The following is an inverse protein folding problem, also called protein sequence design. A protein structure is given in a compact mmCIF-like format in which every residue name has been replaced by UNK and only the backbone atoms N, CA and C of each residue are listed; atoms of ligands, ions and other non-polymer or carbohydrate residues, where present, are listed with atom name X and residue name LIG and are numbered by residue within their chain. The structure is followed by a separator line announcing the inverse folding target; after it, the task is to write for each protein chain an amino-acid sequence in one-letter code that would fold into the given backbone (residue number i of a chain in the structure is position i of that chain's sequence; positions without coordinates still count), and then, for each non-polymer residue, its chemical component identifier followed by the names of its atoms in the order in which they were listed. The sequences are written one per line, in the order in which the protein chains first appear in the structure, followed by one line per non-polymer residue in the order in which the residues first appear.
data_IF_798479455463
#
_entry.id   IF_798479455463
#
_cell.length_a   1.000
_cell.length_b   1.000
_cell.length_c   1.000
_cell.angle_alpha   90.00
_cell.angle_beta   90.00
_cell.angle_gamma   90.00
#
_symmetry.space_group_name_H-M   'P 1'
#
loop_
_entity.id
_entity.type
_entity.pdbx_description
1 polymer ?
#
# COMPACT_ATOMS: atom_id res chain seq x y z
N UNK A 1 -63.36 -7.41 -25.75
CA UNK A 1 -62.72 -6.65 -25.58
C UNK A 1 -62.50 -5.86 -24.24
N UNK A 2 -61.52 -6.00 -23.47
CA UNK A 2 -61.11 -5.45 -22.28
C UNK A 2 -61.33 -6.02 -21.08
N UNK A 3 -60.45 -6.95 -20.58
CA UNK A 3 -59.76 -7.42 -19.75
C UNK A 3 -58.52 -6.83 -19.05
N UNK A 4 -58.01 -5.69 -18.30
CA UNK A 4 -57.42 -5.22 -18.39
C UNK A 4 -57.30 -4.76 -16.87
N UNK A 5 -56.26 -5.69 -16.05
CA UNK A 5 -55.63 -4.91 -14.50
C UNK A 5 -55.90 -6.18 -13.46
N UNK A 6 -54.28 -6.79 -13.31
CA UNK A 6 -53.75 -6.82 -12.05
C UNK A 6 -52.55 -7.39 -12.31
N UNK A 7 -51.48 -7.11 -13.35
CA UNK A 7 -50.10 -7.03 -12.92
C UNK A 7 -49.31 -5.81 -12.93
N UNK A 8 -49.64 -5.10 -12.30
CA UNK A 8 -49.19 -3.57 -11.83
C UNK A 8 -48.49 -2.90 -10.26
N UNK A 9 -49.08 -4.07 -9.11
CA UNK A 9 -48.94 -3.46 -8.17
C UNK A 9 -48.25 -4.47 -6.98
N UNK A 10 -46.75 -5.11 -6.99
CA UNK A 10 -46.51 -6.08 -6.42
C UNK A 10 -44.70 -5.77 -6.68
N UNK A 11 -44.35 -4.29 -7.48
CA UNK A 11 -42.99 -4.60 -7.09
C UNK A 11 -42.50 -3.09 -6.77
N UNK A 12 -43.16 -2.27 -5.74
CA UNK A 12 -42.83 -1.16 -5.28
C UNK A 12 -42.53 -0.89 -3.69
N UNK A 13 -42.36 -2.00 -3.19
CA UNK A 13 -41.58 -2.06 -2.31
C UNK A 13 -40.42 -2.80 -1.38
N UNK A 14 -39.85 -2.38 -2.02
CA UNK A 14 -38.52 -3.58 -1.80
C UNK A 14 -37.04 -2.91 -1.95
N UNK A 15 -36.81 -1.48 -1.76
CA UNK A 15 -35.83 -0.33 -2.34
C UNK A 15 -35.35 0.16 -0.98
N UNK A 16 -35.80 0.11 0.27
CA UNK A 16 -35.50 1.18 1.14
C UNK A 16 -34.30 0.17 2.09
N UNK A 17 -33.45 0.20 1.41
CA UNK A 17 -32.56 -0.58 1.94
C UNK A 17 -31.04 0.11 1.51
N UNK A 18 -30.83 1.07 1.71
CA UNK A 18 -29.92 2.02 1.69
C UNK A 18 -28.90 1.29 2.68
N UNK A 19 -27.38 1.05 2.13
CA UNK A 19 -26.43 0.36 2.59
C UNK A 19 -25.99 2.02 3.22
N UNK A 20 -25.84 2.07 4.63
CA UNK A 20 -25.14 3.29 5.17
C UNK A 20 -23.31 3.12 5.52
N UNK A 21 -22.83 3.71 4.08
CA UNK A 21 -21.70 3.37 3.94
C UNK A 21 -20.98 4.45 5.39
N UNK A 22 -21.30 4.53 6.56
CA UNK A 22 -20.86 5.15 7.34
C UNK A 22 -18.94 4.75 7.18
N UNK A 23 -18.01 5.31 6.12
CA UNK A 23 -16.96 5.71 6.67
C UNK A 23 -16.92 6.87 7.26
N UNK A 24 -16.41 7.35 8.57
CA UNK A 24 -16.55 8.77 9.10
C UNK A 24 -15.75 9.60 8.87
N UNK A 25 -15.96 10.76 8.78
CA UNK A 25 -15.75 12.12 8.00
C UNK A 25 -14.04 12.64 8.63
N UNK A 26 -13.70 11.77 9.63
CA UNK A 26 -12.99 12.17 10.59
C UNK A 26 -11.67 11.12 11.02
N UNK A 27 -10.60 11.45 11.00
CA UNK A 27 -9.24 10.59 11.71
C UNK A 27 -8.91 10.72 12.64
N UNK A 28 -8.31 9.75 13.68
CA UNK A 28 -7.54 10.15 15.05
C UNK A 28 -6.18 10.12 14.57
N UNK A 29 -5.78 11.43 14.70
CA UNK A 29 -4.38 11.66 14.48
C UNK A 29 -3.60 11.35 15.89
N UNK A 30 -2.43 10.96 16.24
CA UNK A 30 -1.71 11.34 17.35
C UNK A 30 -0.54 12.10 17.07
N UNK A 31 0.05 13.15 17.56
CA UNK A 31 0.72 14.07 17.92
C UNK A 31 2.00 13.71 18.76
N UNK A 32 3.15 13.05 18.40
CA UNK A 32 4.11 12.89 19.56
C UNK A 32 5.36 14.01 18.93
N UNK A 33 6.11 14.10 19.92
CA UNK A 33 7.60 14.92 20.36
C UNK A 33 8.49 14.47 21.12
N UNK A 34 9.72 15.00 20.59
CA UNK A 34 11.16 14.94 21.86
C UNK A 34 12.13 16.08 21.34
N UNK A 35 11.91 16.61 22.44
CA UNK A 35 11.19 16.32 23.67
C UNK A 35 9.76 16.99 24.30
N UNK A 36 9.36 15.89 24.70
CA UNK A 36 8.02 16.41 25.43
C UNK A 36 7.80 17.43 25.79
N UNK A 37 6.00 18.03 25.40
CA UNK A 37 5.87 19.13 25.46
C UNK A 37 5.85 20.24 24.55
N UNK A 38 6.16 20.13 23.62
CA UNK A 38 5.84 21.14 22.28
C UNK A 38 4.30 21.25 21.93
N UNK A 39 4.21 22.86 21.48
CA UNK A 39 2.43 23.09 21.59
C UNK A 39 2.82 22.65 19.86
N UNK A 40 1.49 22.10 19.58
CA UNK A 40 1.26 21.86 18.59
C UNK A 40 0.11 22.61 17.41
N UNK A 41 0.18 23.51 16.25
CA UNK A 41 -0.86 24.13 15.66
C UNK A 41 -0.84 23.60 14.42
N UNK A 42 -1.73 23.37 13.91
CA UNK A 42 -2.65 23.31 12.90
C UNK A 42 -3.40 23.57 11.78
N UNK A 43 -2.20 24.77 10.54
CA UNK A 43 -3.07 25.22 9.93
C UNK A 43 -2.94 26.30 10.49
N UNK A 44 -2.00 26.86 11.59
CA UNK A 44 -1.64 28.28 12.54
C UNK A 44 -2.89 28.31 13.51
N UNK A 45 -3.77 27.05 14.04
CA UNK A 45 -4.34 27.62 15.08
C UNK A 45 -3.94 26.31 15.69
N UNK A 46 -3.87 26.77 17.19
CA UNK A 46 -3.23 25.97 18.15
C UNK A 46 -4.41 24.67 18.58
N UNK A 47 -4.05 23.60 18.77
CA UNK A 47 -5.08 22.62 19.35
C UNK A 47 -4.03 21.63 20.65
N UNK A 48 -3.09 21.79 20.89
CA UNK A 48 -2.57 21.04 22.46
C UNK A 48 -0.90 21.19 22.43
N UNK A 49 -1.03 20.33 23.39
CA UNK A 49 0.39 19.80 23.89
C UNK A 49 0.79 18.55 23.75
N UNK A 50 1.87 18.13 23.24
CA UNK A 50 2.64 17.03 22.80
C UNK A 50 2.82 15.82 24.56
N UNK A 51 2.20 14.75 24.19
CA UNK A 51 1.68 13.88 23.69
C UNK A 51 0.20 13.76 23.33
N UNK A 52 -0.29 13.85 22.57
CA UNK A 52 -1.91 13.85 22.50
C UNK A 52 -2.67 13.44 21.00
N UNK A 53 -3.67 13.26 21.09
CA UNK A 53 -4.54 12.80 19.94
C UNK A 53 -6.11 13.38 20.02
N UNK A 54 -6.13 13.79 18.61
CA UNK A 54 -7.15 14.53 18.07
C UNK A 54 -7.58 13.91 16.90
N UNK A 55 -8.91 14.12 16.76
CA UNK A 55 -10.12 13.59 15.54
C UNK A 55 -10.15 14.94 14.80
N UNK A 56 -8.96 14.84 13.64
CA UNK A 56 -8.96 15.68 12.52
C UNK A 56 -9.84 15.32 11.41
N UNK A 57 -10.90 16.21 10.96
CA UNK A 57 -11.31 16.08 9.56
C UNK A 57 -10.74 15.67 8.46
N UNK A 58 -11.28 15.07 7.59
CA UNK A 58 -10.54 14.94 6.37
C UNK A 58 -10.91 15.88 4.97
N UNK A 59 -9.63 16.47 4.61
CA UNK A 59 -9.17 17.65 4.15
C UNK A 59 -7.93 17.56 2.94
N UNK A 60 -7.80 18.79 2.32
CA UNK A 60 -6.80 18.63 1.01
C UNK A 60 -5.61 18.53 1.00
N UNK A 61 -5.18 18.98 2.50
CA UNK A 61 -3.66 18.96 3.14
C UNK A 61 -3.44 19.83 4.67
N UNK A 62 -3.06 19.42 5.30
CA UNK A 62 -2.57 20.26 6.78
C UNK A 62 -1.34 20.58 7.01
N UNK A 63 -0.99 22.17 7.50
CA UNK A 63 0.37 22.12 8.10
C UNK A 63 0.40 22.19 9.06
N UNK A 64 1.24 20.89 9.89
CA UNK A 64 1.34 20.83 11.23
C UNK A 64 2.81 21.69 11.42
N UNK A 65 2.88 22.96 12.56
CA UNK A 65 3.63 23.44 13.21
C UNK A 65 4.01 23.06 14.52
N UNK A 66 4.97 22.39 15.25
CA UNK A 66 5.08 21.90 16.56
C UNK A 66 6.04 23.37 17.10
N UNK A 67 5.91 23.78 18.06
CA UNK A 67 6.89 25.09 18.36
C UNK A 67 6.73 24.75 19.47
N UNK A 68 8.24 24.59 20.09
CA UNK A 68 8.75 24.58 21.25
C UNK A 68 10.27 25.75 21.94
N UNK A 69 9.64 26.65 22.88
CA UNK A 69 10.66 27.17 23.18
C UNK A 69 11.82 26.92 23.15
N UNK A 70 12.95 27.84 22.75
CA UNK A 70 14.13 27.49 22.60
C UNK A 70 14.51 26.44 21.23
N UNK A 71 13.44 26.04 20.53
CA UNK A 71 13.57 25.04 19.29
C UNK A 71 13.28 25.87 18.21
N UNK A 72 14.20 25.35 16.81
CA UNK A 72 13.26 25.59 15.61
C UNK A 72 11.94 25.30 15.38
N UNK A 73 10.70 25.92 14.94
CA UNK A 73 9.61 25.54 14.80
C UNK A 73 9.72 24.32 13.70
N UNK A 74 9.26 23.06 14.10
CA UNK A 74 9.50 21.80 13.31
C UNK A 74 8.05 22.43 12.14
N UNK A 75 8.26 21.96 10.62
CA UNK A 75 6.84 21.77 10.30
C UNK A 75 6.79 20.68 9.35
N UNK A 76 5.82 19.88 9.53
CA UNK A 76 5.35 19.29 8.79
C UNK A 76 4.07 19.13 8.01
N UNK A 77 3.97 18.83 6.68
CA UNK A 77 2.77 18.93 5.72
C UNK A 77 1.99 17.52 5.84
N UNK A 78 0.65 17.60 6.38
CA UNK A 78 0.09 16.20 6.47
C UNK A 78 -0.13 15.78 4.84
N UNK A 79 0.33 15.07 3.99
CA UNK A 79 -0.56 14.91 2.75
C UNK A 79 -1.84 14.20 2.68
N UNK A 80 -2.61 14.41 2.05
CA UNK A 80 -4.10 13.88 1.79
C UNK A 80 -4.32 13.33 0.22
N UNK A 81 -5.05 12.01 0.63
CA UNK A 81 -4.58 11.17 -0.56
C UNK A 81 -6.19 11.35 -1.28
N UNK A 82 -6.52 11.56 -3.09
CA UNK A 82 -7.80 11.41 -2.91
C UNK A 82 -8.29 10.18 -3.59
N UNK A 83 -8.99 9.30 -2.87
CA UNK A 83 -10.05 8.41 -2.89
C UNK A 83 -10.81 8.25 -4.15
N UNK A 84 -10.48 8.26 -5.28
CA UNK A 84 -11.90 8.65 -6.23
C UNK A 84 -12.62 7.17 -6.59
N UNK A 85 -14.08 7.19 -6.43
CA UNK A 85 -14.68 6.40 -6.71
C UNK A 85 -15.84 6.47 -8.28
N UNK A 86 -15.43 5.50 -9.20
CA UNK A 86 -16.15 5.43 -10.32
C UNK A 86 -16.79 6.41 -11.40
N UNK A 87 -16.43 6.59 -12.35
CA UNK A 87 -16.36 7.21 -13.70
C UNK A 87 -17.95 7.18 -14.13
N UNK A 88 -18.72 6.30 -13.77
CA UNK A 88 -20.00 6.32 -14.14
C UNK A 88 -21.35 6.68 -14.35
N UNK A 89 -21.08 7.70 -13.16
CA UNK A 89 -22.61 8.76 -12.53
C UNK A 89 -21.88 9.96 -12.73
N UNK A 90 -23.02 11.01 -13.13
CA UNK A 90 -22.49 12.59 -13.40
C UNK A 90 -22.32 13.40 -12.11
N UNK A 91 -21.96 14.98 -12.40
CA UNK A 91 -21.28 15.79 -11.89
C UNK A 91 -21.50 16.04 -10.41
N UNK A 92 -22.91 15.74 -10.16
CA UNK A 92 -24.14 15.75 -8.86
C UNK A 92 -22.91 15.23 -7.68
N UNK A 93 -22.87 13.91 -8.02
CA UNK A 93 -22.07 12.95 -6.48
C UNK A 93 -20.50 13.62 -6.19
N UNK A 94 -19.80 13.92 -7.41
CA UNK A 94 -18.48 14.10 -6.67
C UNK A 94 -18.96 15.88 -5.52
N UNK A 95 -19.89 16.53 -6.28
CA UNK A 95 -20.01 17.86 -5.18
C UNK A 95 -21.06 17.80 -4.11
N UNK A 96 -21.15 16.91 -3.22
CA UNK A 96 -21.48 15.75 -2.34
C UNK A 96 -20.25 15.34 -1.45
N UNK A 97 -19.39 14.69 -2.43
CA UNK A 97 -18.44 14.30 -1.74
C UNK A 97 -16.79 15.33 -1.13
N UNK A 98 -16.98 15.95 -2.45
CA UNK A 98 -15.91 16.99 -2.37
C UNK A 98 -16.77 18.59 -1.11
N UNK A 99 -17.76 18.47 -0.59
CA UNK A 99 -18.44 19.64 0.12
C UNK A 99 -17.97 18.74 1.88
N UNK A 100 -18.52 17.44 1.72
CA UNK A 100 -18.57 16.40 2.94
C UNK A 100 -17.17 16.19 3.36
N UNK A 101 -16.32 16.28 2.59
CA UNK A 101 -14.57 16.03 3.01
C UNK A 101 -14.42 14.40 2.65
N UNK A 102 -15.16 13.56 2.45
CA UNK A 102 -15.23 12.14 2.62
C UNK A 102 -14.01 11.48 1.22
N UNK A 103 -13.99 12.87 0.53
CA UNK A 103 -12.85 12.28 -0.42
C UNK A 103 -11.70 11.67 -0.10
N UNK A 104 -11.06 12.71 0.68
CA UNK A 104 -9.27 12.56 1.19
C UNK A 104 -9.47 12.05 2.12
N UNK A 105 -8.55 11.06 2.11
CA UNK A 105 -7.92 9.91 3.53
C UNK A 105 -6.29 10.84 3.79
N UNK A 106 -6.51 10.89 5.12
CA UNK A 106 -4.70 10.78 5.36
C UNK A 106 -4.22 10.01 5.61
N UNK A 107 -2.82 9.87 4.88
CA UNK A 107 -2.08 8.84 4.66
C UNK A 107 -1.34 8.41 5.41
N UNK A 108 -1.24 9.58 6.69
CA UNK A 108 -0.32 8.91 8.14
C UNK A 108 -1.23 9.32 9.04
N UNK A 109 -1.46 8.22 10.03
CA UNK A 109 -2.41 8.54 11.14
C UNK A 109 -1.32 8.73 12.40
N UNK A 110 0.04 8.98 12.75
CA UNK A 110 1.08 9.20 13.82
C UNK A 110 1.96 10.24 13.24
N UNK A 111 2.24 11.48 13.87
CA UNK A 111 3.06 12.20 13.34
C UNK A 111 4.29 11.98 14.55
N UNK A 112 5.35 12.08 14.40
CA UNK A 112 6.43 12.34 15.83
C UNK A 112 7.34 12.91 14.75
N UNK A 113 7.71 14.01 15.85
CA UNK A 113 8.89 15.36 15.40
C UNK A 113 9.83 15.22 16.35
N UNK A 114 11.14 15.57 15.97
CA UNK A 114 12.34 15.22 16.59
C UNK A 114 12.82 17.00 16.40
N UNK A 115 12.93 18.09 17.63
CA UNK A 115 13.09 19.54 17.42
C UNK A 115 14.32 19.51 17.75
N UNK A 116 14.96 20.87 16.83
CA UNK A 116 16.63 20.96 16.89
C UNK A 116 16.50 22.47 17.92
N UNK A 117 17.36 22.02 18.65
CA UNK A 117 17.62 23.89 19.94
C UNK A 117 18.39 24.53 19.16
N UNK A 118 17.84 26.00 19.27
CA UNK A 118 18.37 27.29 18.75
C UNK A 118 19.78 27.56 19.14
N UNK A 119 20.28 27.83 17.96
CA UNK A 119 21.76 28.72 19.03
C UNK A 119 21.98 29.84 19.48
N UNK A 120 21.79 29.87 20.83
CA UNK A 120 21.71 31.39 21.83
C UNK A 120 20.71 30.75 23.09
N UNK A 121 19.98 30.05 23.09
CA UNK A 121 19.47 29.65 24.03
C UNK A 121 20.28 28.99 25.43
N UNK A 122 21.02 29.46 26.60
CA UNK A 122 21.68 29.52 27.45
C UNK A 122 21.25 27.98 27.90
N UNK A 123 21.41 26.80 28.23
CA UNK A 123 21.48 25.59 28.73
C UNK A 123 20.72 25.67 30.15
N UNK A 124 19.78 25.85 30.34
CA UNK A 124 18.88 25.55 31.63
C UNK A 124 19.84 24.57 32.60
N UNK A 125 19.82 25.21 34.10
CA UNK A 125 21.04 25.13 34.96
C UNK A 125 21.58 23.81 34.73
N UNK A 126 22.67 23.67 34.41
CA UNK A 126 24.07 22.35 34.49
C UNK A 126 24.24 22.05 35.58
N UNK A 127 23.33 21.77 36.38
CA UNK A 127 23.42 20.95 38.00
C UNK A 127 24.31 19.96 37.87
N UNK A 128 25.60 20.63 38.12
CA UNK A 128 27.06 19.86 38.51
C UNK A 128 27.11 18.34 37.85
N UNK A 129 27.57 18.13 36.73
CA UNK A 129 28.76 17.07 36.03
C UNK A 129 29.66 16.87 37.15
N UNK A 130 29.75 16.46 38.35
CA UNK A 130 30.68 15.25 38.54
C UNK A 130 29.98 14.66 40.17
N UNK A 131 29.67 13.36 40.27
CA UNK A 131 29.58 12.99 41.44
C UNK A 131 27.76 12.71 41.87
N UNK A 132 26.89 12.19 40.49
CA UNK A 132 25.81 11.49 41.23
C UNK A 132 26.05 9.66 40.70
N UNK A 133 26.04 8.87 41.51
CA UNK A 133 26.71 7.43 41.27
C UNK A 133 25.85 6.93 40.08
N UNK A 134 25.98 6.41 39.06
CA UNK A 134 25.44 6.06 37.66
C UNK A 134 24.56 5.34 38.07
N UNK A 135 23.09 5.69 38.12
CA UNK A 135 22.21 5.31 38.13
C UNK A 135 22.41 4.46 36.91
N UNK A 136 21.79 3.12 36.44
CA UNK A 136 21.93 2.97 35.28
C UNK A 136 20.75 3.69 34.20
N UNK A 137 21.33 3.94 33.22
CA UNK A 137 20.73 4.62 32.26
C UNK A 137 18.95 4.28 32.19
N UNK A 138 18.12 4.88 31.96
CA UNK A 138 17.03 4.09 31.84
C UNK A 138 17.42 3.59 30.35
N UNK A 139 17.54 1.99 30.76
CA UNK A 139 18.25 1.38 29.16
C UNK A 139 16.91 1.80 28.79
N UNK A 140 16.65 2.07 27.69
CA UNK A 140 15.48 2.36 26.91
C UNK A 140 15.39 0.84 26.24
N UNK A 141 14.26 0.65 26.75
CA UNK A 141 13.66 -0.60 27.51
C UNK A 141 14.36 -1.51 25.82
N UNK A 142 15.25 -2.26 26.28
CA UNK A 142 16.27 -3.16 25.12
C UNK A 142 15.08 -3.60 23.53
N UNK A 143 15.29 -2.71 22.59
CA UNK A 143 13.97 -2.43 21.38
C UNK A 143 13.27 -3.99 22.02
N UNK A 144 12.25 -3.85 22.95
CA UNK A 144 11.38 -5.16 23.13
C UNK A 144 11.19 -5.61 21.96
N UNK A 145 11.45 -6.85 21.64
CA UNK A 145 11.59 -7.48 20.25
C UNK A 145 9.73 -7.63 20.35
N UNK A 146 9.64 -6.80 19.36
CA UNK A 146 8.13 -5.81 18.96
C UNK A 146 7.62 -7.39 18.87
N UNK A 147 6.09 -7.54 19.85
CA UNK A 147 6.06 -8.85 20.59
C UNK A 147 5.84 -9.32 19.00
N UNK A 148 5.99 -10.23 18.44
CA UNK A 148 5.91 -10.77 16.86
C UNK A 148 4.30 -10.39 16.58
N UNK A 149 3.75 -9.15 16.06
CA UNK A 149 2.82 -8.99 15.85
C UNK A 149 1.99 -9.97 15.16
N UNK A 150 1.04 -10.76 15.58
CA UNK A 150 0.98 -12.14 15.26
C UNK A 150 0.68 -12.28 14.11
N UNK A 151 1.81 -12.42 13.09
CA UNK A 151 2.33 -12.47 11.31
C UNK A 151 1.47 -13.26 11.44
N UNK A 152 -0.19 -12.89 10.82
CA UNK A 152 -1.20 -14.31 10.29
C UNK A 152 -0.53 -14.18 8.72
N UNK A 153 -0.62 -15.16 8.02
CA UNK A 153 0.45 -15.37 7.37
C UNK A 153 1.08 -14.34 6.20
N UNK A 154 2.60 -14.24 5.98
CA UNK A 154 2.58 -13.23 5.51
C UNK A 154 2.67 -14.00 3.64
N UNK A 155 2.17 -13.30 2.80
CA UNK A 155 1.71 -13.76 1.66
C UNK A 155 3.16 -13.30 0.93
N UNK A 156 3.75 -14.62 0.77
CA UNK A 156 5.09 -14.49 -0.29
C UNK A 156 5.09 -14.65 -2.13
N UNK A 157 5.65 -13.34 -2.40
CA UNK A 157 5.11 -13.20 -3.69
C UNK A 157 6.20 -13.04 -4.69
N UNK A 158 6.61 -13.75 -5.74
CA UNK A 158 7.99 -13.85 -6.51
C UNK A 158 7.24 -13.29 -8.04
N UNK A 159 7.98 -12.24 -8.77
CA UNK A 159 7.82 -11.77 -9.76
C UNK A 159 8.99 -11.97 -10.80
N UNK A 160 8.62 -13.36 -11.72
CA UNK A 160 9.81 -13.78 -12.56
C UNK A 160 10.18 -12.72 -13.49
N UNK A 161 11.25 -12.55 -13.99
CA UNK A 161 11.67 -12.23 -15.62
C UNK A 161 10.35 -12.80 -16.56
N UNK A 162 10.23 -11.51 -17.57
CA UNK A 162 9.62 -11.95 -18.42
C UNK A 162 10.40 -12.58 -19.56
N UNK A 163 9.42 -13.92 -20.13
CA UNK A 163 10.12 -14.49 -21.72
C UNK A 163 9.91 -13.43 -22.65
N UNK A 164 11.02 -13.40 -23.39
CA UNK A 164 11.48 -12.34 -24.90
C UNK A 164 10.62 -13.29 -26.18
N UNK A 165 9.80 -13.34 -26.77
CA UNK A 165 9.02 -13.65 -27.55
C UNK A 165 8.95 -12.68 -29.02
N UNK A 166 9.15 -10.82 -28.31
CA UNK A 166 9.19 -10.34 -29.24
C UNK A 166 10.40 -9.53 -29.49
N UNK A 167 11.71 -10.04 -29.05
CA UNK A 167 12.96 -10.13 -29.38
C UNK A 167 13.12 -8.59 -28.94
N UNK A 168 12.82 -8.10 -28.40
CA UNK A 168 13.09 -6.76 -27.25
C UNK A 168 14.50 -6.77 -26.82
N UNK A 169 14.69 -5.63 -25.99
CA UNK A 169 16.31 -5.59 -25.44
C UNK A 169 16.02 -5.91 -23.92
N UNK A 170 17.19 -6.38 -23.51
CA UNK A 170 17.34 -7.01 -22.28
C UNK A 170 16.67 -5.83 -20.96
N UNK A 171 17.03 -4.63 -21.21
CA UNK A 171 16.44 -3.73 -20.46
C UNK A 171 15.36 -2.95 -20.23
N UNK A 172 14.80 -3.26 -21.98
CA UNK A 172 13.44 -3.08 -21.72
C UNK A 172 12.28 -4.54 -21.00
N UNK A 173 13.05 -5.52 -21.12
CA UNK A 173 12.52 -6.74 -20.77
C UNK A 173 12.59 -6.81 -19.47
N UNK A 174 13.51 -6.30 -18.35
CA UNK A 174 13.38 -5.92 -16.78
C UNK A 174 12.53 -5.08 -16.85
N UNK A 175 12.35 -3.97 -17.11
CA UNK A 175 11.65 -2.62 -16.91
C UNK A 175 10.24 -3.22 -16.81
N UNK A 176 10.08 -3.94 -18.14
CA UNK A 176 8.72 -4.15 -17.69
C UNK A 176 8.31 -5.75 -16.66
N UNK A 177 9.30 -6.24 -16.01
CA UNK A 177 9.25 -7.33 -15.09
C UNK A 177 9.06 -6.69 -13.69
N UNK A 178 10.06 -5.10 -13.72
CA UNK A 178 10.10 -4.41 -12.16
C UNK A 178 8.81 -3.83 -12.11
N UNK A 179 7.90 -3.26 -13.34
CA UNK A 179 6.85 -2.61 -13.15
C UNK A 179 5.47 -2.97 -12.51
N UNK A 180 5.68 -4.56 -12.66
CA UNK A 180 4.45 -5.73 -12.28
C UNK A 180 5.07 -5.80 -10.80
N UNK A 181 6.60 -5.42 -10.58
CA UNK A 181 6.87 -5.55 -8.61
C UNK A 181 6.81 -4.68 -8.25
N UNK A 182 6.47 -3.21 -9.05
CA UNK A 182 6.20 -2.00 -8.42
C UNK A 182 4.54 -1.97 -8.06
N UNK A 183 4.06 -2.61 -9.39
CA UNK A 183 2.16 -2.74 -8.84
C UNK A 183 2.31 -3.67 -8.01
N UNK A 184 2.74 -4.47 -7.84
CA UNK A 184 2.21 -5.84 -6.64
C UNK A 184 2.35 -4.88 -4.81
N UNK A 185 3.50 -4.21 -4.93
CA UNK A 185 4.27 -3.76 -3.57
C UNK A 185 3.02 -2.48 -3.23
N UNK A 186 2.45 -1.80 -4.47
CA UNK A 186 1.83 -0.28 -4.33
C UNK A 186 0.49 -0.62 -3.41
N UNK A 187 0.33 -1.49 -3.43
CA UNK A 187 -1.59 -2.22 -2.81
C UNK A 187 -1.29 -1.92 -1.21
N UNK A 188 -1.85 -0.90 -1.06
CA UNK A 188 -2.02 -0.59 0.27
C UNK A 188 -2.57 -1.95 1.40
N UNK A 189 -2.34 -1.37 2.71
CA UNK A 189 -2.24 -2.34 3.50
C UNK A 189 -2.19 -3.62 3.57
N UNK A 190 -1.68 -4.43 2.30
CA UNK A 190 -0.99 -5.41 1.91
C UNK A 190 0.05 -6.52 3.34
N UNK A 191 -0.34 -7.51 3.57
CA UNK A 191 0.60 -8.35 4.10
C UNK A 191 1.56 -8.70 2.99
N UNK A 192 1.77 -8.62 1.44
CA UNK A 192 2.14 -8.89 0.77
C UNK A 192 3.70 -8.78 0.94
N UNK A 193 4.91 -10.19 1.37
CA UNK A 193 6.37 -9.88 1.05
C UNK A 193 6.48 -10.09 -0.63
N UNK A 194 6.91 -8.76 -1.08
CA UNK A 194 7.18 -9.27 -2.68
C UNK A 194 8.81 -9.05 -2.74
N UNK A 195 9.38 -10.19 -3.61
CA UNK A 195 10.47 -10.68 -3.77
C UNK A 195 11.05 -9.67 -4.40
N UNK A 196 12.05 -8.35 -4.34
CA UNK A 196 13.23 -8.12 -5.34
C UNK A 196 13.55 -8.94 -5.96
N UNK A 197 14.23 -8.48 -7.19
CA UNK A 197 15.36 -9.02 -7.96
C UNK A 197 16.25 -9.55 -7.23
N UNK A 198 17.00 -8.26 -6.54
CA UNK A 198 18.64 -8.73 -6.21
C UNK A 198 18.20 -9.84 -4.81
N UNK A 199 17.33 -9.59 -3.72
CA UNK A 199 17.01 -10.84 -2.93
C UNK A 199 16.68 -11.99 -3.61
N UNK A 200 16.30 -12.03 -4.84
CA UNK A 200 15.91 -13.28 -5.54
C UNK A 200 17.49 -14.00 -6.16
N UNK A 201 18.50 -13.24 -6.59
CA UNK A 201 19.63 -13.97 -6.91
C UNK A 201 20.32 -14.26 -5.53
N UNK A 202 20.13 -14.01 -4.40
CA UNK A 202 20.59 -14.63 -3.75
C UNK A 202 20.34 -15.84 -2.85
N UNK A 203 18.77 -15.79 -3.52
CA UNK A 203 18.51 -17.29 -2.82
C UNK A 203 18.32 -18.55 -4.11
N UNK A 204 18.88 -18.16 -5.19
CA UNK A 204 19.02 -19.14 -6.33
C UNK A 204 20.31 -19.64 -6.35
N UNK A 205 20.15 -20.87 -6.96
CA UNK A 205 21.45 -21.53 -7.59
C UNK A 205 22.34 -20.63 -8.15
N UNK A 206 23.26 -20.69 -8.69
CA UNK A 206 24.34 -19.87 -8.96
C UNK A 206 24.29 -19.68 -10.76
N UNK A 207 23.65 -21.14 -11.61
CA UNK A 207 23.80 -21.32 -12.15
C UNK A 207 21.96 -21.30 -13.22
N UNK A 208 21.29 -20.45 -12.10
CA UNK A 208 19.79 -20.51 -12.98
C UNK A 208 19.44 -19.12 -13.48
N UNK A 209 19.52 -18.99 -15.15
CA UNK A 209 19.15 -18.37 -16.02
C UNK A 209 17.67 -17.82 -15.93
N UNK A 210 16.80 -17.09 -15.17
CA UNK A 210 15.38 -16.42 -15.05
C UNK A 210 15.00 -15.92 -16.68
N UNK A 211 16.08 -15.75 -16.97
CA UNK A 211 15.18 -15.06 -18.76
C UNK A 211 15.10 -16.43 -19.62
N UNK A 212 15.40 -17.40 -19.36
CA UNK A 212 14.87 -18.92 -20.05
C UNK A 212 13.88 -19.82 -19.58
N UNK A 213 12.99 -19.17 -18.14
CA UNK A 213 12.60 -19.99 -17.47
C UNK A 213 11.32 -19.36 -18.15
N UNK A 214 10.60 -20.92 -18.44
CA UNK A 214 8.98 -20.90 -19.53
C UNK A 214 8.72 -22.28 -18.91
N UNK A 215 7.68 -22.43 -18.19
CA UNK A 215 6.42 -23.66 -17.77
C UNK A 215 6.87 -23.99 -16.71
N UNK A 216 7.06 -25.12 -16.90
CA UNK A 216 7.45 -25.81 -15.39
C UNK A 216 8.45 -25.47 -14.13
N UNK A 217 9.60 -24.39 -15.07
CA UNK A 217 10.24 -24.18 -13.94
C UNK A 217 9.89 -22.85 -13.28
N UNK A 218 8.96 -22.25 -13.66
CA UNK A 218 8.25 -21.06 -13.31
C UNK A 218 8.02 -21.00 -11.95
N UNK A 219 6.97 -22.56 -11.61
CA UNK A 219 6.67 -22.94 -10.26
C UNK A 219 7.45 -23.46 -9.35
N UNK A 220 8.08 -24.06 -9.86
CA UNK A 220 9.79 -25.32 -9.14
C UNK A 220 10.57 -23.79 -8.90
N UNK A 221 11.18 -22.58 -9.25
CA UNK A 221 11.66 -21.71 -9.01
C UNK A 221 10.67 -20.94 -7.59
N UNK A 222 9.82 -20.71 -7.95
CA UNK A 222 9.02 -20.29 -6.73
C UNK A 222 9.09 -21.02 -5.18
N UNK A 223 8.58 -22.05 -5.54
CA UNK A 223 9.34 -22.83 -4.51
C UNK A 223 10.49 -23.12 -4.05
N UNK A 224 11.67 -23.22 -4.71
CA UNK A 224 13.09 -22.94 -4.23
C UNK A 224 13.00 -21.37 -3.29
N UNK A 225 12.33 -20.22 -3.70
CA UNK A 225 12.73 -19.39 -2.92
C UNK A 225 11.82 -19.41 -1.73
N UNK A 226 10.83 -20.21 -1.28
CA UNK A 226 10.43 -19.55 -0.72
C UNK A 226 8.80 -18.77 -0.31
N UNK A 227 8.50 -18.66 -1.72
CA UNK A 227 7.45 -18.00 -2.61
C UNK A 227 6.14 -18.96 -2.41
N UNK A 228 4.74 -18.11 -1.85
CA UNK A 228 3.65 -18.56 -1.89
C UNK A 228 2.59 -18.95 -3.36
N UNK A 229 3.35 -17.45 -4.15
CA UNK A 229 2.98 -17.26 -5.47
C UNK A 229 3.75 -16.61 -6.26
N UNK A 230 3.84 -17.38 -7.48
CA UNK A 230 4.45 -17.00 -8.55
C UNK A 230 3.88 -15.94 -10.08
N UNK A 231 4.29 -15.21 -10.04
CA UNK A 231 4.05 -14.18 -11.03
C UNK A 231 4.98 -14.33 -12.38
N UNK A 232 4.74 -14.64 -13.44
CA UNK A 232 4.95 -14.60 -14.81
C UNK A 232 4.66 -14.10 -15.88
N UNK A 233 5.42 -13.37 -16.65
CA UNK A 233 4.73 -12.45 -18.26
C UNK A 233 5.62 -13.39 -19.28
N UNK A 234 4.59 -13.58 -20.68
CA UNK A 234 5.45 -13.48 -21.77
C UNK A 234 5.32 -12.18 -22.61
N UNK A 235 6.09 -11.91 -23.06
CA UNK A 235 6.05 -10.77 -24.19
C UNK A 235 6.18 -10.83 -25.55
N UNK A 236 5.08 -10.90 -26.22
CA UNK A 236 5.45 -11.45 -28.02
C UNK A 236 4.70 -10.48 -28.58
N UNK A 237 4.80 -10.55 -30.19
CA UNK A 237 3.98 -9.98 -31.40
C UNK A 237 3.36 -10.47 -31.89
N UNK A 238 1.83 -9.92 -31.89
CA UNK A 238 0.09 -10.57 -31.78
C UNK A 238 -0.78 -9.19 -32.66
N UNK A 239 -0.44 -9.89 -34.18
CA UNK A 239 -1.55 -8.79 -34.93
C UNK A 239 -0.88 -7.26 -35.05
N UNK A 240 0.58 -7.30 -35.23
CA UNK A 240 0.93 -5.99 -35.58
C UNK A 240 1.01 -5.27 -34.17
N UNK A 241 0.60 -5.96 -33.12
CA UNK A 241 0.53 -5.17 -31.52
C UNK A 241 2.15 -5.67 -30.57
N UNK A 242 2.22 -5.34 -29.58
CA UNK A 242 2.68 -5.80 -28.65
C UNK A 242 2.24 -6.29 -27.34
N UNK A 243 2.22 -7.49 -27.22
CA UNK A 243 0.92 -8.55 -25.86
C UNK A 243 1.75 -8.40 -25.14
N UNK A 244 1.48 -8.53 -23.64
CA UNK A 244 1.74 -9.57 -22.48
C UNK A 244 0.84 -10.00 -22.05
N UNK A 245 1.50 -11.46 -21.49
CA UNK A 245 0.40 -12.18 -21.10
C UNK A 245 0.74 -12.86 -19.58
N UNK A 246 0.05 -12.06 -18.79
CA UNK A 246 0.46 -12.25 -17.18
C UNK A 246 0.42 -13.29 -16.63
N UNK A 247 0.78 -14.00 -15.86
CA UNK A 247 -0.29 -15.28 -15.16
C UNK A 247 0.57 -15.56 -13.41
N UNK A 248 -0.39 -15.40 -12.83
CA UNK A 248 -0.38 -15.85 -11.52
C UNK A 248 -0.49 -17.31 -11.08
N UNK A 249 0.60 -18.12 -10.40
CA UNK A 249 0.02 -19.23 -10.00
C UNK A 249 0.44 -19.87 -8.42
N UNK A 250 0.01 -20.21 -7.97
CA UNK A 250 0.73 -21.20 -6.72
C UNK A 250 1.82 -22.01 -6.92
N UNK A 251 2.49 -21.64 -5.95
CA UNK A 251 3.76 -22.85 -6.03
C UNK A 251 3.51 -24.37 -5.36
N UNK A 252 2.97 -24.18 -4.32
CA UNK A 252 2.28 -25.68 -3.74
C UNK A 252 2.04 -26.39 -4.49
N UNK A 253 0.89 -25.60 -5.72
CA UNK A 253 -0.15 -27.06 -6.35
C UNK A 253 0.45 -26.74 -8.01
N UNK A 254 0.73 -25.77 -8.07
CA UNK A 254 1.22 -25.20 -9.85
C UNK A 254 0.11 -24.38 -10.57
N UNK A 255 -1.15 -25.23 -9.87
CA UNK A 255 -2.36 -24.04 -10.23
C UNK A 255 -2.41 -22.80 -10.67
N UNK A 256 -2.84 -22.33 -12.06
CA UNK A 256 -3.67 -21.03 -12.11
C UNK A 256 -4.39 -20.04 -11.19
N UNK A 257 -3.69 -19.49 -10.83
CA UNK A 257 -4.74 -18.59 -9.84
C UNK A 257 -5.29 -17.66 -10.99
N UNK A 258 -4.78 -16.89 -11.34
CA UNK A 258 -5.41 -15.91 -12.21
C UNK A 258 -4.92 -15.70 -13.65
N UNK A 259 -5.12 -15.06 -14.79
CA UNK A 259 -4.11 -14.98 -15.91
C UNK A 259 -4.74 -13.28 -16.38
N UNK A 260 -4.10 -12.26 -17.02
CA UNK A 260 -4.19 -11.47 -17.50
C UNK A 260 -3.61 -10.48 -18.94
N UNK A 261 -4.75 -10.64 -19.43
CA UNK A 261 -3.44 -10.28 -21.06
C UNK A 261 -3.97 -8.71 -21.79
N UNK A 262 -2.61 -7.97 -21.72
CA UNK A 262 -2.99 -6.57 -22.45
C UNK A 262 -1.82 -6.45 -23.36
N UNK A 263 -2.46 -5.69 -24.39
CA UNK A 263 -1.76 -5.37 -25.63
C UNK A 263 -1.65 -3.83 -25.94
N UNK A 264 -0.46 -3.50 -26.63
CA UNK A 264 -0.31 -1.91 -26.72
C UNK A 264 -0.03 -1.89 -28.43
N UNK A 265 0.37 -0.79 -28.78
CA UNK A 265 1.00 -0.57 -30.25
C UNK A 265 2.73 -0.77 -29.75
N UNK A 266 2.90 0.28 -29.03
CA UNK A 266 4.62 -0.02 -28.49
C UNK A 266 4.69 -0.04 -26.94
N UNK A 267 5.69 -0.03 -26.56
CA UNK A 267 6.29 -0.40 -25.10
C UNK A 267 6.00 0.85 -23.94
N UNK A 268 5.76 1.88 -24.35
CA UNK A 268 5.58 2.96 -24.15
C UNK A 268 3.58 2.80 -23.61
N UNK A 269 2.87 2.97 -24.45
CA UNK A 269 1.58 2.28 -23.98
C UNK A 269 1.52 1.23 -23.19
N UNK A 270 2.49 -0.04 -23.54
CA UNK A 270 2.35 -1.15 -22.53
C UNK A 270 2.08 -1.02 -21.24
N UNK A 271 3.00 0.22 -20.39
CA UNK A 271 3.46 0.43 -18.94
C UNK A 271 2.41 0.92 -18.26
N UNK A 272 1.47 1.49 -18.53
CA UNK A 272 0.20 2.11 -17.46
C UNK A 272 -0.78 0.67 -17.82
N UNK A 273 -0.94 -0.04 -18.58
CA UNK A 273 -1.97 -0.99 -18.75
C UNK A 273 -1.40 -2.37 -18.50
N UNK A 274 -0.19 -2.23 -18.35
CA UNK A 274 0.60 -3.60 -17.93
C UNK A 274 0.82 -3.22 -15.74
N UNK A 275 1.05 -1.76 -15.67
CA UNK A 275 0.78 -1.64 -14.29
C UNK A 275 -0.56 -1.93 -13.72
N UNK A 276 -1.45 -1.16 -14.23
CA UNK A 276 -2.96 -1.98 -14.14
C UNK A 276 -3.32 -3.15 -13.61
N UNK A 277 -2.81 -3.97 -15.40
CA UNK A 277 -2.81 -5.61 -14.66
C UNK A 277 -2.53 -6.50 -13.87
N UNK A 278 -1.09 -5.69 -13.42
CA UNK A 278 -0.28 -6.42 -12.17
C UNK A 278 -0.79 -6.34 -10.94
N UNK A 279 -1.46 -4.94 -10.47
CA UNK A 279 -2.63 -4.31 -9.31
C UNK A 279 -3.54 -5.19 -9.34
N UNK A 280 -3.87 -5.51 -10.43
CA UNK A 280 -5.65 -6.75 -10.57
C UNK A 280 -5.06 -8.04 -9.55
N UNK A 281 -3.79 -8.50 -10.63
CA UNK A 281 -2.97 -9.81 -10.04
C UNK A 281 -2.48 -10.34 -9.22
N UNK A 282 -2.32 -8.87 -8.38
CA UNK A 282 -1.95 -8.87 -6.70
C UNK A 282 -3.15 -8.55 -6.25
N UNK A 283 -4.15 -7.79 -6.40
CA UNK A 283 -5.21 -7.97 -5.23
C UNK A 283 -6.18 -9.40 -5.44
N UNK A 284 -5.67 -10.32 -6.72
CA UNK A 284 -6.62 -11.45 -7.16
C UNK A 284 -5.47 -12.68 -6.23
N UNK A 285 -4.56 -12.50 -6.06
CA UNK A 285 -3.58 -13.12 -4.91
C UNK A 285 -4.05 -12.96 -3.84
N UNK A 286 -3.78 -11.90 -3.10
CA UNK A 286 -4.99 -11.30 -1.76
C UNK A 286 -5.81 -11.96 -1.44
N UNK A 287 -6.98 -11.98 -2.16
CA UNK A 287 -8.00 -12.23 -2.02
C UNK A 287 -7.86 -14.14 -2.09
N UNK A 288 -7.26 -14.71 -2.85
CA UNK A 288 -6.70 -15.99 -2.40
C UNK A 288 -6.64 -16.40 -1.12
N UNK A 289 -5.30 -15.87 -1.13
CA UNK A 289 -4.95 -16.30 0.53
C UNK A 289 -5.74 -16.04 1.62
N UNK A 290 -6.40 -14.77 1.65
CA UNK A 290 -7.60 -14.55 2.72
C UNK A 290 -8.62 -15.57 2.48
N UNK A 291 -9.18 -16.75 1.45
CA UNK A 291 -9.91 -17.80 1.76
C UNK A 291 -8.75 -19.35 1.27
N UNK A 292 -7.78 -19.27 1.24
CA UNK A 292 -7.37 -20.31 2.01
C UNK A 292 -7.29 -20.45 3.10
N UNK A 293 -6.75 -19.81 3.81
CA UNK A 293 -6.55 -19.28 5.67
C UNK A 293 -8.43 -19.87 6.25
N UNK A 294 -9.43 -19.29 5.47
CA UNK A 294 -10.55 -19.98 5.84
C UNK A 294 -10.85 -21.70 5.88
N UNK A 295 -10.16 -22.34 4.87
CA UNK A 295 -10.64 -23.49 4.93
C UNK A 295 -9.77 -24.91 6.50
N UNK A 296 -10.69 -25.15 7.16
CA UNK A 296 -10.47 -25.53 8.06
C UNK A 296 -9.64 -27.02 7.88
N UNK A 297 -8.07 -27.33 8.33
CA UNK A 297 -7.34 -27.75 8.54
C UNK A 297 -7.92 -29.21 8.58
N UNK A 298 -8.11 -30.23 8.04
CA UNK A 298 -9.08 -31.64 8.33
C UNK A 298 -8.03 -32.45 8.47
#
# INVERSE_FOLDING_TARGET
MRWIGTWGLGLLLALSGCATSIKGTNARVTFDSKPAGATVAIDGKPYGITPFSIRLDHGPDYEVEFTLAGHHPYRYRLTSSFSGHSLWFPPYSMLIDIISGAMFTLDEDRVFAALVPLPGGSPAPEASASQVAQAPAPQAPAPQPEAPVPAGPELKVVVLEFANNAQLTPFELESLSDLVRVAALSLPGSRLFVYTRENLLELLPPDTDLSKCEGACEVETGRNVGADLVITGAVGHFGGRLQVKLSLHTTRTGRLVGAEVVSAADIAGLEPVLTEAGKRLARRALLRAAAEQDKPQG
#
